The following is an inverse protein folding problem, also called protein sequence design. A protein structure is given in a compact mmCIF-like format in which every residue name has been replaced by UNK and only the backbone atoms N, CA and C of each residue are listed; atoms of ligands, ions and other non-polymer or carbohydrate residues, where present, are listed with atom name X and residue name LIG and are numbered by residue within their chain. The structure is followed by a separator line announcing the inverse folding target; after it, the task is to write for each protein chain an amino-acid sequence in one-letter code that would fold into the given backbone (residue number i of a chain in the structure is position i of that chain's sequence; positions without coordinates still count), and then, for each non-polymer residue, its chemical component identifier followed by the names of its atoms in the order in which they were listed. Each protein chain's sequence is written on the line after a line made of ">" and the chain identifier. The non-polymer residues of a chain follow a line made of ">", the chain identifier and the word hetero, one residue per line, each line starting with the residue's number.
data_IF_539218314291
#
_entry.id   IF_539218314291
#
_cell.length_a   1.000
_cell.length_b   1.000
_cell.length_c   1.000
_cell.angle_alpha   90.00
_cell.angle_beta   90.00
_cell.angle_gamma   90.00
#
_symmetry.space_group_name_H-M   'P 1'
#
loop_
_entity.id
_entity.type
_entity.pdbx_description
1 polymer ?
#
# COMPACT_ATOMS: atom_id res chain seq x y z
N UNK A 1 -10.12 16.60 -1.46
CA UNK A 1 -9.20 17.08 -2.94
C UNK A 1 -10.06 16.48 -3.72
N UNK A 2 -9.85 16.94 -4.96
CA UNK A 2 -10.64 16.92 -6.35
C UNK A 2 -10.26 14.94 -6.45
N UNK A 3 -8.87 15.09 -6.95
CA UNK A 3 -7.98 13.70 -6.79
C UNK A 3 -8.27 12.48 -5.74
N UNK A 4 -8.43 13.24 -4.62
CA UNK A 4 -8.76 11.61 -3.40
C UNK A 4 -10.09 11.03 -3.90
N UNK A 5 -10.94 12.30 -4.56
CA UNK A 5 -12.72 11.82 -4.24
C UNK A 5 -12.15 10.90 -6.34
N UNK A 6 -11.73 11.27 -6.73
CA UNK A 6 -11.66 10.50 -8.12
C UNK A 6 -10.91 8.86 -8.11
N UNK A 7 -10.05 9.03 -6.63
CA UNK A 7 -9.14 7.98 -6.26
C UNK A 7 -10.75 6.85 -5.87
N UNK A 8 -11.09 7.63 -4.99
CA UNK A 8 -11.99 6.39 -4.28
C UNK A 8 -13.17 6.40 -5.58
N UNK A 9 -13.41 7.11 -6.56
CA UNK A 9 -14.39 6.42 -7.60
C UNK A 9 -14.26 5.59 -8.47
N UNK A 10 -12.40 5.39 -8.42
CA UNK A 10 -12.09 4.86 -8.76
C UNK A 10 -11.94 3.01 -8.12
N UNK A 11 -12.87 2.73 -8.13
CA UNK A 11 -13.27 1.67 -7.03
C UNK A 11 -11.80 1.41 -5.86
N UNK A 12 -11.32 1.86 -4.88
CA UNK A 12 -10.25 2.27 -4.17
C UNK A 12 -10.73 0.88 -2.97
N UNK A 13 -11.87 0.35 -3.27
CA UNK A 13 -12.37 -0.25 -1.98
C UNK A 13 -11.85 -2.06 -2.80
N UNK A 14 -11.47 -2.42 -3.96
CA UNK A 14 -11.20 -2.94 -4.50
C UNK A 14 -9.52 -3.62 -4.19
N UNK A 15 -9.62 -2.55 -4.49
CA UNK A 15 -7.51 -2.19 -4.62
C UNK A 15 -7.44 -2.40 -3.09
N UNK A 16 -7.78 -1.88 -2.13
CA UNK A 16 -7.45 -2.31 -0.22
C UNK A 16 -8.00 -3.71 -0.35
N UNK A 17 -8.82 -4.78 -0.70
CA UNK A 17 -9.56 -5.76 -0.10
C UNK A 17 -8.19 -6.70 -0.57
N UNK A 18 -7.80 -6.43 -1.91
CA UNK A 18 -6.53 -7.12 -2.73
C UNK A 18 -5.34 -7.00 -1.86
N UNK A 19 -5.59 -5.51 -1.41
CA UNK A 19 -3.91 -5.32 -0.86
C UNK A 19 -3.97 -5.98 0.61
N UNK A 20 -5.04 -5.81 1.45
CA UNK A 20 -5.46 -6.25 2.59
C UNK A 20 -4.72 -7.92 2.86
N UNK A 21 -5.84 -8.51 1.79
CA UNK A 21 -5.29 -10.21 1.26
C UNK A 21 -3.90 -10.34 0.74
N UNK A 22 -3.95 -9.80 0.12
CA UNK A 22 -1.77 -9.73 -0.22
C UNK A 22 -0.86 -9.48 1.50
N UNK A 23 -1.10 -8.92 2.02
CA UNK A 23 -0.64 -8.54 3.16
C UNK A 23 -0.99 -9.87 4.46
N UNK A 24 -2.14 -10.76 4.67
CA UNK A 24 -2.37 -11.08 5.29
C UNK A 24 -1.90 -12.76 5.00
N UNK A 25 -1.70 -13.22 3.62
CA UNK A 25 -0.95 -14.23 3.18
C UNK A 25 0.36 -14.20 3.34
N UNK A 26 0.94 -13.17 3.67
CA UNK A 26 1.91 -12.95 3.53
C UNK A 26 2.73 -12.85 2.14
N UNK A 27 2.11 -12.94 1.03
CA UNK A 27 2.36 -12.70 -0.47
C UNK A 27 3.07 -11.57 -0.37
N UNK A 28 2.76 -9.88 0.58
CA UNK A 28 3.54 -8.74 0.51
C UNK A 28 4.52 -8.68 1.03
N UNK A 29 4.57 -8.90 2.46
CA UNK A 29 6.41 -9.32 3.40
C UNK A 29 6.90 -10.11 1.97
N UNK A 30 6.95 -11.14 2.12
CA UNK A 30 7.80 -12.53 0.73
C UNK A 30 8.43 -11.57 -0.06
N UNK A 31 7.57 -10.48 -0.87
CA UNK A 31 7.73 -10.07 -2.11
C UNK A 31 8.69 -8.14 -1.38
N UNK A 32 8.44 -7.93 -0.49
CA UNK A 32 9.21 -7.16 -0.38
C UNK A 32 10.51 -7.15 0.53
N UNK A 33 11.13 -8.40 0.91
CA UNK A 33 12.23 -9.06 1.71
C UNK A 33 13.18 -9.22 0.54
N UNK A 34 12.56 -9.60 -0.60
CA UNK A 34 13.03 -9.92 -1.75
C UNK A 34 13.18 -8.70 -2.41
N UNK A 35 13.15 -7.67 -1.66
CA UNK A 35 13.87 -5.93 -2.38
C UNK A 35 13.31 -5.46 -3.86
N UNK A 36 13.56 -4.89 -4.07
CA UNK A 36 13.37 -3.98 -5.65
C UNK A 36 12.96 -4.96 -6.41
N UNK A 37 13.60 -6.00 -6.75
CA UNK A 37 12.76 -7.06 -7.99
C UNK A 37 11.49 -7.46 -7.46
N UNK A 38 11.76 -8.09 -6.22
CA UNK A 38 10.23 -8.57 -5.53
C UNK A 38 8.97 -7.65 -5.32
N UNK A 39 9.15 -6.39 -4.89
CA UNK A 39 8.62 -5.40 -5.64
C UNK A 39 8.15 -5.34 -6.28
N UNK A 40 8.84 -5.30 -7.46
CA UNK A 40 8.55 -5.28 -9.52
C UNK A 40 7.34 -6.14 -9.79
N UNK A 41 7.96 -7.92 -9.28
CA UNK A 41 7.35 -8.69 -9.21
C UNK A 41 6.01 -8.96 -9.03
N UNK A 42 5.72 -8.12 -7.78
CA UNK A 42 4.28 -8.44 -7.09
C UNK A 42 3.90 -7.53 -7.75
N UNK A 43 3.94 -6.19 -7.88
CA UNK A 43 2.82 -5.39 -8.08
C UNK A 43 2.08 -5.31 -9.57
N UNK A 44 3.55 -6.17 -10.74
CA UNK A 44 2.92 -6.38 -12.18
C UNK A 44 1.98 -7.29 -11.53
N UNK A 45 2.13 -8.49 -10.84
CA UNK A 45 1.22 -9.68 -10.75
C UNK A 45 -0.27 -9.43 -9.83
N UNK A 46 0.12 -8.42 -8.71
CA UNK A 46 -1.19 -8.18 -8.17
C UNK A 46 -2.02 -6.66 -9.15
N UNK A 47 -1.46 -5.82 -9.98
CA UNK A 47 -1.98 -4.67 -10.81
C UNK A 47 -2.70 -5.87 -11.92
N UNK A 48 -2.53 -7.55 -12.55
CA UNK A 48 -2.77 -7.96 -13.14
C UNK A 48 -4.12 -8.86 -12.60
N UNK A 49 -3.91 -8.91 -11.45
CA UNK A 49 -5.26 -9.63 -10.85
C UNK A 49 -6.41 -8.87 -10.79
N UNK A 50 -5.94 -7.73 -10.45
CA UNK A 50 -7.04 -6.27 -10.56
C UNK A 50 -7.47 -5.77 -11.86
N UNK A 51 -6.61 -6.33 -12.70
CA UNK A 51 -6.78 -5.38 -14.28
C UNK A 51 -6.73 -4.31 -14.06
N UNK A 52 -5.64 -3.53 -13.62
CA UNK A 52 -5.25 -2.10 -12.84
C UNK A 52 -3.33 -1.93 -13.72
N UNK A 53 -3.18 -0.81 -13.76
CA UNK A 53 -1.84 -0.37 -14.40
C UNK A 53 -1.60 1.45 -14.43
N UNK A 54 -0.62 1.91 -14.07
CA UNK A 54 -0.09 2.90 -14.00
C UNK A 54 -0.97 3.84 -13.05
N UNK A 55 -1.12 5.32 -13.39
CA UNK A 55 -1.91 5.28 -12.48
C UNK A 55 -3.37 4.94 -11.87
N UNK A 56 -4.15 4.65 -12.14
CA UNK A 56 -5.08 3.51 -12.07
C UNK A 56 -4.73 2.21 -10.71
N UNK A 57 -3.12 1.82 -10.75
CA UNK A 57 -2.98 0.89 -9.77
C UNK A 57 -1.78 1.62 -8.76
N UNK A 58 -0.98 2.73 -8.91
CA UNK A 58 -0.03 3.39 -8.49
C UNK A 58 -0.63 4.70 -7.77
N UNK A 59 -2.05 5.33 -7.82
CA UNK A 59 -2.59 6.00 -6.88
C UNK A 59 -3.34 5.18 -5.82
N UNK A 60 -3.69 4.57 -6.00
CA UNK A 60 -4.94 4.20 -4.90
C UNK A 60 -3.91 3.18 -3.82
N UNK A 61 -2.97 2.55 -4.05
CA UNK A 61 -1.56 1.94 -3.50
C UNK A 61 -0.37 2.88 -2.69
N UNK A 62 -0.61 4.08 -3.76
CA UNK A 62 0.24 5.27 -2.98
C UNK A 62 -0.85 6.23 -1.71
N UNK A 63 -2.28 5.96 -1.81
CA UNK A 63 -2.97 6.84 -0.71
C UNK A 63 -2.78 5.78 0.81
N UNK A 64 -2.98 4.63 0.23
CA UNK A 64 -3.59 2.96 1.11
C UNK A 64 -2.29 2.93 2.17
N UNK A 65 -1.41 2.93 1.54
CA UNK A 65 0.39 2.65 1.81
C UNK A 65 1.00 3.89 2.76
N UNK A 66 0.86 4.96 2.01
CA UNK A 66 1.92 5.95 2.90
C UNK A 66 0.62 7.61 3.29
N UNK A 67 -0.72 7.19 2.65
CA UNK A 67 -1.55 8.09 3.08
C UNK A 67 -1.40 9.67 2.39
N UNK A 68 -0.62 9.24 1.24
CA UNK A 68 -0.11 10.73 0.78
C UNK A 68 -0.72 10.55 -0.98
N UNK A 69 -0.95 11.65 -1.40
CA UNK A 69 -1.53 11.68 -3.28
C UNK A 69 -0.07 11.73 -4.02
N UNK A 70 0.70 11.84 -3.17
CA UNK A 70 2.04 12.55 -4.20
C UNK A 70 3.05 12.35 -3.36
N UNK A 71 4.57 12.14 -3.58
CA UNK A 71 5.80 11.71 -3.00
C UNK A 71 7.00 11.07 -4.38
N UNK A 72 7.57 10.41 -3.40
CA UNK A 72 8.66 9.59 -3.83
C UNK A 72 8.64 8.91 -4.34
N UNK A 73 9.33 7.62 -5.53
CA UNK A 73 8.84 6.30 -5.30
C UNK A 73 8.11 5.58 -4.69
N UNK A 74 7.22 4.27 -4.85
CA UNK A 74 6.41 4.15 -3.53
C UNK A 74 7.53 2.79 -3.44
N UNK A 75 7.96 2.44 -4.88
CA UNK A 75 8.55 1.00 -4.39
C UNK A 75 10.04 1.12 -3.10
N UNK A 76 10.80 2.13 -3.52
CA UNK A 76 11.76 2.49 -2.68
C UNK A 76 11.45 3.13 -1.57
N UNK A 77 10.21 3.78 -1.32
CA UNK A 77 9.84 4.33 -0.27
C UNK A 77 9.20 3.02 0.70
N UNK A 78 8.75 2.17 0.32
CA UNK A 78 7.90 0.77 1.11
C UNK A 78 9.24 0.15 1.63
N UNK A 79 10.35 -0.14 0.72
CA UNK A 79 11.08 -1.04 0.81
C UNK A 79 12.02 -0.52 1.66
N UNK A 80 12.16 0.98 2.20
CA UNK A 80 12.69 1.68 3.31
C UNK A 80 12.09 1.46 4.79
N UNK A 81 10.34 1.98 4.45
CA UNK A 81 9.54 1.92 5.79
C UNK A 81 9.54 0.36 6.08
N UNK A 82 9.72 -0.76 5.03
CA UNK A 82 9.81 -2.05 5.86
C UNK A 82 10.74 -2.85 6.67
N UNK A 83 11.91 -2.35 6.19
CA UNK A 83 13.32 -2.74 6.56
C UNK A 83 13.44 -2.01 7.86
N UNK A 84 13.42 -0.65 7.94
CA UNK A 84 13.43 0.34 8.72
C UNK A 84 12.11 -0.56 10.24
N UNK A 85 11.28 -0.73 9.99
CA UNK A 85 10.36 -1.26 10.86
C UNK A 85 10.84 -2.73 11.50
N UNK A 86 11.46 -3.94 10.35
CA UNK A 86 12.09 -5.21 10.56
C UNK A 86 12.87 -4.96 11.82
N UNK A 87 14.20 -4.25 11.10
CA UNK A 87 15.04 -4.14 12.62
C UNK A 87 14.88 -3.31 13.61
N UNK A 88 13.82 -2.60 13.56
CA UNK A 88 13.66 -1.63 14.80
C UNK A 88 14.67 -0.57 14.98
N UNK A 89 14.68 -0.29 13.81
CA UNK A 89 16.06 0.93 13.87
C UNK A 89 15.52 2.62 14.38
N UNK A 90 14.00 2.32 14.11
CA UNK A 90 13.53 3.71 14.65
C UNK A 90 13.02 3.78 15.79
N UNK A 91 13.09 4.43 16.58
CA UNK A 91 12.44 4.97 17.92
C UNK A 91 11.13 5.57 18.03
N UNK A 92 10.36 4.82 18.58
CA UNK A 92 8.83 5.13 18.76
C UNK A 92 8.91 6.47 19.05
N UNK A 93 9.74 7.80 19.21
CA UNK A 93 9.69 8.69 19.26
C UNK A 93 9.46 9.62 17.91
N UNK A 94 9.89 9.10 16.80
CA UNK A 94 10.38 9.32 16.01
C UNK A 94 9.06 9.17 15.07
N UNK A 95 7.81 9.32 15.29
CA UNK A 95 6.78 9.25 14.95
C UNK A 95 6.62 9.01 13.85
N UNK A 96 7.00 7.13 13.56
CA UNK A 96 6.81 6.22 12.66
C UNK A 96 5.79 5.35 12.59
N UNK A 97 5.43 5.06 11.51
CA UNK A 97 4.10 4.51 10.82
C UNK A 97 4.99 3.06 10.21
N UNK A 98 4.69 1.78 11.25
CA UNK A 98 5.12 0.56 10.36
C UNK A 98 4.26 -0.19 9.63
N UNK A 99 4.32 -0.82 9.17
CA UNK A 99 3.41 -1.28 7.91
C UNK A 99 2.72 -1.99 8.75
N UNK A 100 2.79 -2.53 9.81
CA UNK A 100 1.39 -3.68 10.35
C UNK A 100 0.51 -2.14 11.29
N UNK A 101 1.20 -1.23 11.23
CA UNK A 101 0.05 -0.03 12.03
C UNK A 101 -0.39 0.68 10.86
N UNK A 102 -0.04 0.45 9.64
CA UNK A 102 -0.78 0.93 8.90
C UNK A 102 -1.82 0.13 7.89
N UNK A 103 -0.96 -1.19 8.19
CA UNK A 103 -2.64 -2.06 7.97
C UNK A 103 -3.83 -2.70 8.74
N UNK A 104 -3.43 -2.23 9.83
CA UNK A 104 -4.52 -2.03 10.97
C UNK A 104 -5.39 -1.19 10.54
N UNK A 105 -4.92 0.32 10.49
CA UNK A 105 -5.73 1.37 9.98
C UNK A 105 -5.99 1.15 8.91
N UNK A 106 -5.91 0.61 7.54
CA UNK A 106 -6.38 0.23 6.48
C UNK A 106 -7.97 -0.61 6.74
N UNK A 107 -7.74 -1.44 7.37
CA UNK A 107 -8.43 -2.53 7.86
C UNK A 107 -9.54 -2.17 8.47
N UNK A 108 -9.55 -0.91 9.55
CA UNK A 108 -10.52 0.25 10.35
C UNK A 108 -11.23 0.61 9.18
N UNK A 109 -11.08 1.55 8.26
CA UNK A 109 -11.52 1.98 7.23
C UNK A 109 -12.68 2.03 7.09
N UNK A 110 -14.08 2.61 7.52
CA UNK A 110 -15.71 2.27 6.81
C UNK A 110 -15.45 2.57 5.34
N UNK A 111 -15.20 1.06 4.44
CA UNK A 111 -15.16 0.71 3.39
C UNK A 111 -16.45 0.90 2.65
N UNK A 112 -17.47 0.56 3.34
CA UNK A 112 -19.01 0.83 2.93
C UNK A 112 -19.27 2.39 2.66
N UNK A 113 -18.85 3.43 3.41
CA UNK A 113 -18.95 5.15 2.94
C UNK A 113 -18.34 5.30 2.00
N UNK A 114 -16.82 4.16 1.29
CA UNK A 114 -16.17 4.18 0.21
C UNK A 114 -16.93 3.69 -1.07
N UNK A 115 -17.83 2.91 -1.16
CA UNK A 115 -17.78 2.42 -2.19
C UNK A 115 -19.43 2.99 -2.85
N UNK A 116 -18.59 3.98 -3.57
CA UNK A 116 -19.90 4.67 -4.67
C UNK A 116 -20.26 4.63 -5.93
#
# INVERSE_FOLDING_TARGET
>A
STEGKAIVEDNLAEVGAGLIAAYDSGEFASALDEGSAGWQKWVKRFGKSLNRKGKSLFMPLRMLLTGKLHGPDIGSTLLLLYKAGKCNAVSAAAGFTTLDERFRTIRELDWDSLKS
#
